data_IF_793361568803
#
_entry.id   IF_793361568803
#
_cell.length_a   1.000
_cell.length_b   1.000
_cell.length_c   1.000
_cell.angle_alpha   90.00
_cell.angle_beta   90.00
_cell.angle_gamma   90.00
#
_symmetry.space_group_name_H-M   'P 1'
#
loop_
_entity.id
_entity.type
_entity.pdbx_description
1 polymer ?
#
# COMPACT_ATOMS: atom_id res chain seq x y z
N UNK A 1 33.48 -40.56 -0.02
CA UNK A 1 33.35 -38.97 -0.15
C UNK A 1 34.90 -38.53 -0.08
N UNK A 2 35.76 -38.08 -1.04
CA UNK A 2 37.28 -37.39 -0.82
C UNK A 2 36.48 -36.07 0.11
N UNK A 3 38.14 -35.79 0.63
CA UNK A 3 38.04 -34.49 1.11
C UNK A 3 37.73 -33.24 0.80
N UNK A 4 37.80 -32.82 -0.70
CA UNK A 4 37.64 -32.08 -1.59
C UNK A 4 36.12 -32.28 -1.79
N UNK A 5 35.64 -33.06 -2.28
CA UNK A 5 33.84 -33.05 -2.28
C UNK A 5 33.83 -32.84 -0.73
N UNK A 6 33.84 -32.62 0.05
CA UNK A 6 33.22 -32.63 1.41
C UNK A 6 33.43 -31.26 1.77
N UNK A 7 34.41 -30.68 1.09
CA UNK A 7 34.75 -29.05 1.63
C UNK A 7 33.95 -28.23 0.36
N UNK A 8 33.79 -28.65 -0.67
CA UNK A 8 33.06 -28.30 -1.91
C UNK A 8 31.30 -28.37 -1.58
N UNK A 9 30.73 -29.12 -0.70
CA UNK A 9 29.63 -29.46 -0.23
C UNK A 9 29.13 -28.27 1.21
N UNK A 10 30.15 -28.37 2.05
CA UNK A 10 30.56 -27.26 3.29
C UNK A 10 30.18 -25.50 2.58
N UNK A 11 30.98 -25.20 1.31
CA UNK A 11 31.08 -24.19 1.03
C UNK A 11 29.59 -23.70 0.23
N UNK A 12 29.28 -24.79 -0.54
CA UNK A 12 28.21 -24.66 -1.06
C UNK A 12 26.95 -24.51 -0.09
N UNK A 13 26.73 -25.53 0.84
CA UNK A 13 25.88 -25.22 2.13
C UNK A 13 26.10 -24.14 2.80
N UNK A 14 27.42 -22.93 3.20
CA UNK A 14 27.20 -21.88 3.84
C UNK A 14 26.71 -20.88 2.87
N UNK A 15 27.12 -20.97 1.54
CA UNK A 15 26.40 -19.87 0.39
C UNK A 15 24.94 -20.16 0.07
N UNK A 16 24.36 -21.50 0.52
CA UNK A 16 22.66 -21.10 0.40
C UNK A 16 22.26 -20.55 1.48
N UNK A 17 22.96 -20.79 2.75
CA UNK A 17 23.09 -20.17 4.11
C UNK A 17 22.73 -18.43 4.14
N UNK A 18 23.82 -18.18 3.32
CA UNK A 18 23.77 -16.70 3.35
C UNK A 18 22.82 -16.37 2.50
N UNK A 19 22.48 -16.94 1.49
CA UNK A 19 21.63 -16.48 0.50
C UNK A 19 20.08 -16.52 1.19
N UNK A 20 20.06 -17.83 1.82
CA UNK A 20 18.56 -17.81 2.61
C UNK A 20 18.22 -16.85 3.83
N UNK A 21 19.75 -16.29 4.14
CA UNK A 21 19.29 -15.55 5.56
C UNK A 21 19.01 -13.95 4.77
N UNK A 22 19.64 -13.60 3.89
CA UNK A 22 19.57 -12.51 2.66
C UNK A 22 18.05 -12.17 2.49
N UNK A 23 17.64 -13.65 1.70
CA UNK A 23 15.71 -13.66 1.44
C UNK A 23 14.82 -13.49 2.28
N UNK A 24 15.54 -14.32 3.71
CA UNK A 24 14.22 -13.58 4.69
C UNK A 24 14.54 -12.57 5.25
N UNK A 25 15.39 -11.48 5.52
CA UNK A 25 15.57 -10.35 5.64
C UNK A 25 14.80 -9.31 4.72
N UNK A 26 14.59 -9.77 3.29
CA UNK A 26 14.13 -9.09 2.10
C UNK A 26 12.85 -9.71 2.42
N UNK A 27 12.24 -10.37 2.74
CA UNK A 27 10.42 -11.06 3.49
C UNK A 27 10.25 -10.35 4.24
N UNK A 28 11.44 -9.90 5.00
CA UNK A 28 10.66 -9.33 6.60
C UNK A 28 10.49 -8.18 6.26
N UNK A 29 11.09 -7.03 5.46
CA UNK A 29 11.58 -5.78 4.80
C UNK A 29 10.29 -5.66 4.00
N UNK A 30 9.66 -6.87 3.00
CA UNK A 30 8.55 -6.52 2.21
C UNK A 30 7.13 -7.07 2.96
N UNK A 31 7.16 -7.58 4.29
CA UNK A 31 6.01 -7.40 5.35
C UNK A 31 6.01 -6.15 5.56
N UNK A 32 7.06 -5.21 5.70
CA UNK A 32 6.78 -3.77 7.05
C UNK A 32 6.13 -3.33 5.62
N UNK A 33 6.80 -3.25 4.45
CA UNK A 33 6.66 -2.30 3.08
C UNK A 33 4.64 -2.65 3.11
N UNK A 34 4.63 -3.76 2.98
CA UNK A 34 2.88 -4.25 2.31
C UNK A 34 1.92 -3.95 4.10
N UNK A 35 2.19 -3.66 5.13
CA UNK A 35 2.37 -3.06 6.28
C UNK A 35 1.40 -1.64 5.69
N UNK A 36 2.83 -1.04 5.43
CA UNK A 36 2.83 0.18 5.38
C UNK A 36 1.58 0.90 3.98
N UNK A 37 1.96 0.13 2.92
CA UNK A 37 0.95 0.22 1.89
C UNK A 37 -0.75 -0.22 2.21
N UNK A 38 -1.01 -1.21 3.24
CA UNK A 38 -2.43 -1.60 3.54
C UNK A 38 -2.62 0.00 4.51
N UNK A 39 -1.91 0.21 5.32
CA UNK A 39 -1.76 1.62 6.64
C UNK A 39 -2.76 2.69 5.08
N UNK A 40 -1.97 3.08 4.51
CA UNK A 40 -1.89 3.84 3.12
C UNK A 40 -3.45 3.98 2.57
N UNK A 41 -3.72 2.78 2.12
CA UNK A 41 -4.87 2.46 1.80
C UNK A 41 -6.30 2.68 2.75
N UNK A 42 -6.34 2.19 3.87
CA UNK A 42 -6.98 2.42 4.93
C UNK A 42 -7.36 4.44 4.93
N UNK A 43 -5.93 4.70 4.71
CA UNK A 43 -6.45 6.35 5.13
C UNK A 43 -6.87 7.06 3.88
N UNK A 44 -6.63 6.70 2.06
CA UNK A 44 -6.82 6.55 1.58
C UNK A 44 -8.69 6.94 1.18
N UNK A 45 -8.89 5.39 1.99
CA UNK A 45 -10.27 4.99 1.68
C UNK A 45 -10.83 6.13 2.61
N UNK A 46 -10.85 6.87 4.11
CA UNK A 46 -11.06 7.73 5.19
C UNK A 46 -11.12 9.34 3.85
N UNK A 47 -10.42 9.34 3.67
CA UNK A 47 -10.00 10.59 3.05
C UNK A 47 -11.40 10.63 1.62
N UNK A 48 -11.52 9.54 0.75
CA UNK A 48 -12.46 9.04 -0.38
C UNK A 48 -13.53 9.60 -0.02
N UNK A 49 -14.24 8.83 1.67
CA UNK A 49 -15.54 9.07 2.07
C UNK A 49 -15.75 10.59 2.14
N UNK A 50 -14.82 11.32 2.75
CA UNK A 50 -14.58 12.70 3.56
C UNK A 50 -15.12 13.45 2.08
N UNK A 51 -14.08 13.20 1.08
CA UNK A 51 -14.44 13.74 -0.79
C UNK A 51 -15.73 14.00 -1.24
N UNK A 52 -16.16 12.40 -0.87
CA UNK A 52 -17.50 12.11 -1.14
C UNK A 52 -18.76 12.96 -1.09
N UNK A 53 -18.77 12.93 0.79
CA UNK A 53 -19.60 13.95 1.63
C UNK A 53 -19.26 15.67 1.33
N UNK A 54 -18.10 15.89 1.41
CA UNK A 54 -17.96 17.45 0.23
C UNK A 54 -18.46 17.54 -0.48
N UNK A 55 -18.59 16.55 -2.07
CA UNK A 55 -19.35 16.52 -3.24
C UNK A 55 -20.63 16.53 -3.09
N UNK A 56 -21.01 15.69 -2.29
CA UNK A 56 -22.14 15.38 -1.75
C UNK A 56 -23.15 17.43 -1.16
N UNK A 57 -22.18 17.82 -0.64
CA UNK A 57 -22.95 18.91 0.26
C UNK A 57 -22.26 20.03 -0.96
N UNK A 58 -21.73 20.19 -1.71
CA UNK A 58 -21.71 20.89 -2.97
C UNK A 58 -22.55 20.94 -3.38
N UNK A 59 -22.77 19.83 -3.90
CA UNK A 59 -23.88 19.48 -5.07
C UNK A 59 -25.33 19.98 -4.56
N UNK A 60 -25.62 19.60 -3.19
CA UNK A 60 -26.54 20.62 -2.52
C UNK A 60 -26.73 21.87 -2.23
N UNK A 61 -25.28 22.63 -2.11
CA UNK A 61 -25.65 23.99 -2.23
C UNK A 61 -25.60 24.79 -3.57
N UNK A 62 -25.07 23.65 -4.57
CA UNK A 62 -25.42 24.48 -6.02
C UNK A 62 -26.73 24.44 -6.47
N UNK A 63 -27.22 23.05 -5.77
CA UNK A 63 -29.16 23.07 -6.25
C UNK A 63 -29.24 23.89 -5.62
N UNK A 64 -29.55 24.34 -4.63
CA UNK A 64 -29.78 25.72 -3.64
C UNK A 64 -29.43 26.85 -4.36
N UNK A 65 -28.62 27.23 -5.30
CA UNK A 65 -28.17 28.65 -6.12
C UNK A 65 -28.74 28.65 -6.87
N UNK A 66 -28.94 27.51 -7.88
CA UNK A 66 -29.77 27.48 -9.63
C UNK A 66 -31.64 27.56 -9.04
N UNK A 67 -31.84 27.14 -7.66
CA UNK A 67 -33.08 27.83 -7.32
C UNK A 67 -33.39 28.93 -7.37
N UNK A 68 -32.48 29.68 -6.64
CA UNK A 68 -32.57 30.68 -6.38
C UNK A 68 -32.61 31.48 -7.25
N UNK A 69 -31.63 31.28 -8.36
CA UNK A 69 -31.41 32.30 -9.41
C UNK A 69 -32.92 31.54 -10.27
N UNK A 70 -32.92 30.85 -10.67
CA UNK A 70 -34.61 30.47 -11.39
C UNK A 70 -35.57 31.38 -10.92
N UNK A 71 -35.87 31.35 -9.64
CA UNK A 71 -37.31 32.45 -8.93
C UNK A 71 -36.42 33.59 -8.95
N UNK A 72 -35.59 34.11 -9.04
CA UNK A 72 -35.27 35.57 -9.30
C UNK A 72 -35.07 36.15 -11.12
N UNK A 73 -35.42 35.20 -11.69
CA UNK A 73 -35.54 35.16 -13.09
C UNK A 73 -36.75 35.00 -13.51
N UNK A 74 -37.65 34.50 -12.79
CA UNK A 74 -39.22 34.20 -12.91
C UNK A 74 -39.28 35.62 -12.34
#
# INVERSE_FOLDING_TARGET
>A
MTEQEESMILELLRRVRASQDRTEADISDLKLRVSAVEQHLGQMQIQFSGLNTRMDRFDERMARIERRLDLAEA
#
